data_IF_030335388755
#
_entry.id   IF_030335388755
#
_cell.length_a   1.000
_cell.length_b   1.000
_cell.length_c   1.000
_cell.angle_alpha   90.00
_cell.angle_beta   90.00
_cell.angle_gamma   90.00
#
_symmetry.space_group_name_H-M   'P 1'
#
loop_
_entity.id
_entity.type
_entity.pdbx_description
1 polymer ?
#
# COMPACT_ATOMS: atom_id res chain seq x y z
N UNK A 1 70.91 -7.04 -32.15
CA UNK A 1 69.33 -5.98 -31.62
C UNK A 1 68.50 -7.03 -30.83
N UNK A 2 68.30 -7.07 -29.68
CA UNK A 2 67.09 -7.82 -28.79
C UNK A 2 66.05 -7.35 -28.45
N UNK A 3 65.09 -7.46 -28.99
CA UNK A 3 63.38 -6.61 -28.58
C UNK A 3 63.40 -7.13 -27.04
N UNK A 4 62.46 -6.10 -26.42
CA UNK A 4 62.70 -7.24 -25.24
C UNK A 4 61.23 -6.71 -25.06
N UNK A 5 60.11 -7.87 -25.14
CA UNK A 5 58.22 -6.96 -25.07
C UNK A 5 58.41 -7.21 -23.63
N UNK A 6 57.71 -5.58 -23.07
CA UNK A 6 56.93 -5.57 -21.98
C UNK A 6 55.30 -6.36 -22.00
N UNK A 7 55.48 -7.21 -21.17
CA UNK A 7 53.77 -7.20 -21.18
C UNK A 7 53.35 -6.38 -19.92
N UNK A 8 52.44 -5.48 -20.17
CA UNK A 8 51.56 -5.07 -19.15
C UNK A 8 50.59 -5.61 -18.95
N UNK A 9 50.94 -6.24 -17.16
CA UNK A 9 50.01 -6.94 -16.61
C UNK A 9 48.49 -5.70 -16.06
N UNK A 10 47.52 -5.77 -16.72
CA UNK A 10 46.19 -5.05 -16.18
C UNK A 10 45.61 -5.88 -15.29
N UNK A 11 46.15 -5.02 -13.84
CA UNK A 11 45.19 -6.17 -12.61
C UNK A 11 43.66 -4.92 -12.71
N UNK A 12 42.92 -5.20 -13.48
CA UNK A 12 41.45 -5.09 -13.43
C UNK A 12 40.92 -5.40 -11.82
N UNK A 13 40.83 -4.08 -10.80
CA UNK A 13 40.35 -4.34 -10.08
C UNK A 13 38.81 -4.48 -9.72
N UNK A 14 38.79 -5.83 -9.72
CA UNK A 14 36.82 -5.81 -9.29
C UNK A 14 36.39 -5.32 -8.67
N UNK A 15 36.03 -3.82 -8.36
CA UNK A 15 35.34 -3.45 -7.36
C UNK A 15 33.98 -3.46 -6.67
N UNK A 16 33.97 -5.29 -5.97
CA UNK A 16 32.89 -5.50 -5.73
C UNK A 16 32.13 -4.33 -5.28
N UNK A 17 30.65 -3.69 -5.62
CA UNK A 17 29.79 -2.94 -5.08
C UNK A 17 29.40 -3.80 -3.50
N UNK A 18 29.37 -3.06 -2.75
CA UNK A 18 29.05 -3.43 -1.56
C UNK A 18 27.74 -2.92 -1.64
N UNK A 19 26.52 -4.32 -1.03
CA UNK A 19 25.78 -3.73 -1.08
C UNK A 19 25.19 -2.80 0.01
N UNK A 20 24.48 -1.89 -0.54
CA UNK A 20 23.95 -0.82 0.55
C UNK A 20 23.13 -1.57 1.52
N UNK A 21 23.43 -0.96 2.84
CA UNK A 21 22.70 -1.72 3.50
C UNK A 21 21.81 -0.54 4.23
N UNK A 22 20.81 -1.14 5.35
CA UNK A 22 19.93 0.24 6.13
C UNK A 22 18.88 -0.65 7.09
N UNK A 23 18.25 -0.20 8.01
CA UNK A 23 17.55 -0.33 9.23
C UNK A 23 15.91 0.45 9.35
N UNK A 24 15.24 -0.41 9.20
CA UNK A 24 13.86 0.23 9.57
C UNK A 24 13.52 1.30 10.80
N UNK A 25 12.90 2.26 11.38
CA UNK A 25 11.84 2.55 10.34
C UNK A 25 12.71 3.88 8.74
N UNK A 26 11.68 3.54 7.90
CA UNK A 26 12.60 4.39 6.59
C UNK A 26 12.21 5.87 6.91
N UNK A 27 11.42 6.06 7.42
CA UNK A 27 10.64 7.96 8.11
C UNK A 27 10.61 7.42 9.67
N UNK A 28 11.01 8.75 10.94
CA UNK A 28 9.99 9.09 11.91
C UNK A 28 8.77 8.64 11.96
N UNK A 29 7.53 8.86 10.87
CA UNK A 29 6.39 8.64 10.69
C UNK A 29 5.90 8.48 9.42
N UNK A 30 4.96 7.71 9.10
CA UNK A 30 4.37 7.74 7.99
C UNK A 30 3.49 6.30 7.69
N UNK A 31 1.67 6.93 7.90
CA UNK A 31 1.10 5.90 8.01
C UNK A 31 0.73 5.22 6.43
N UNK A 32 -0.21 4.19 6.43
CA UNK A 32 -0.70 4.03 5.04
C UNK A 32 0.08 4.32 3.61
N UNK A 33 1.97 3.41 3.94
CA UNK A 33 2.90 3.81 2.70
C UNK A 33 2.55 3.35 1.39
N UNK A 34 2.62 3.91 0.80
CA UNK A 34 2.75 3.44 -0.26
C UNK A 34 3.96 4.12 -1.39
N UNK A 35 4.29 3.08 -2.67
CA UNK A 35 5.53 3.08 -3.15
C UNK A 35 6.19 2.41 -5.01
N UNK A 36 5.82 2.96 -5.38
CA UNK A 36 5.94 2.64 -7.17
C UNK A 36 7.38 2.91 -7.30
N UNK A 37 8.00 2.05 -7.98
CA UNK A 37 9.24 2.36 -9.22
C UNK A 37 8.83 2.49 -10.70
N UNK A 38 9.17 3.78 -10.80
CA UNK A 38 9.10 3.76 -12.10
C UNK A 38 10.09 4.79 -13.05
N UNK A 39 10.88 4.45 -13.86
CA UNK A 39 11.72 4.96 -15.00
C UNK A 39 12.58 5.52 -13.87
N UNK A 40 13.61 4.90 -13.36
CA UNK A 40 14.46 4.79 -12.50
C UNK A 40 14.57 5.26 -11.31
N UNK A 41 13.39 5.69 -10.55
CA UNK A 41 13.10 6.21 -9.69
C UNK A 41 12.07 5.22 -8.53
N UNK A 42 12.06 5.49 -7.33
CA UNK A 42 10.89 5.21 -6.65
C UNK A 42 9.85 6.70 -6.26
N UNK A 43 8.59 5.96 -6.15
CA UNK A 43 7.87 7.62 -5.96
C UNK A 43 6.68 6.89 -4.82
N UNK A 44 7.23 7.84 -3.09
CA UNK A 44 6.83 7.50 -2.02
C UNK A 44 5.60 8.27 -1.72
N UNK A 45 4.66 7.81 -1.37
CA UNK A 45 3.22 8.65 -0.88
C UNK A 45 2.87 7.94 0.69
N UNK A 46 2.30 8.97 1.67
CA UNK A 46 1.93 8.04 2.83
C UNK A 46 0.60 9.66 3.15
N UNK A 47 0.00 8.99 4.20
CA UNK A 47 -1.33 9.57 4.98
C UNK A 47 -0.46 10.88 5.56
N UNK A 48 -1.15 12.33 4.95
CA UNK A 48 -0.07 13.25 5.77
C UNK A 48 -1.67 14.11 6.70
N UNK A 49 -3.00 13.88 6.31
CA UNK A 49 -3.85 14.03 6.55
C UNK A 49 -4.46 15.45 6.11
N UNK A 50 -3.76 16.25 5.23
CA UNK A 50 -3.48 17.63 5.00
C UNK A 50 -3.48 17.87 3.58
N UNK A 51 -2.91 17.11 2.65
CA UNK A 51 -1.92 17.36 1.69
C UNK A 51 -1.40 15.77 0.90
N UNK A 52 -1.37 15.70 -0.25
CA UNK A 52 -0.82 14.97 -1.56
C UNK A 52 0.66 15.23 -1.31
N UNK A 53 1.28 14.61 -0.98
CA UNK A 53 3.38 15.14 -0.87
C UNK A 53 3.78 13.45 -1.54
N UNK A 54 4.84 14.06 -2.68
CA UNK A 54 5.61 12.57 -3.42
C UNK A 54 6.88 12.88 -2.71
N UNK A 55 7.25 11.81 -2.28
CA UNK A 55 8.82 11.86 -1.82
C UNK A 55 9.18 10.73 -3.57
N UNK A 56 10.31 11.47 -3.71
CA UNK A 56 11.43 11.43 -5.54
C UNK A 56 12.28 10.83 -4.76
N UNK A 57 12.82 9.40 -5.11
CA UNK A 57 14.29 9.07 -4.24
C UNK A 57 14.77 8.27 -5.16
N UNK A 58 16.03 7.88 -5.87
CA UNK A 58 16.34 6.53 -6.60
C UNK A 58 16.56 5.21 -5.52
N UNK A 59 16.74 4.82 -4.17
CA UNK A 59 16.91 4.05 -3.18
C UNK A 59 15.84 4.34 -2.29
N UNK A 60 14.41 3.40 -2.20
CA UNK A 60 13.82 3.56 -0.67
C UNK A 60 14.43 3.47 0.18
N UNK A 61 15.29 2.64 -0.03
CA UNK A 61 16.02 2.51 1.79
C UNK A 61 16.99 3.58 2.20
N UNK A 62 17.32 4.80 1.43
CA UNK A 62 16.89 6.25 1.45
C UNK A 62 16.09 7.30 1.53
N UNK A 63 15.10 7.00 1.65
CA UNK A 63 13.34 7.68 1.65
C UNK A 63 13.43 9.22 2.79
N UNK A 64 14.41 8.89 3.72
CA UNK A 64 14.64 9.90 4.78
C UNK A 64 15.30 11.66 4.19
N UNK A 65 16.06 11.06 2.76
CA UNK A 65 16.76 12.21 2.43
C UNK A 65 16.16 12.17 0.98
N UNK A 66 14.94 11.62 0.51
CA UNK A 66 13.91 11.92 -0.56
C UNK A 66 13.57 13.46 -0.97
N UNK A 67 13.78 14.11 -2.14
CA UNK A 67 12.81 15.46 -2.22
C UNK A 67 11.08 14.72 -2.44
N UNK A 68 11.29 15.99 -1.68
CA UNK A 68 9.91 16.13 -1.06
C UNK A 68 8.99 17.19 -2.26
N UNK A 69 7.43 16.73 -2.65
CA UNK A 69 6.77 17.86 -3.46
C UNK A 69 5.32 17.41 -2.96
N UNK A 70 4.92 18.68 -2.64
CA UNK A 70 2.95 18.63 -1.82
C UNK A 70 3.03 19.05 -3.90
N UNK A 71 2.10 18.03 -4.15
CA UNK A 71 1.54 17.97 -5.71
C UNK A 71 0.24 18.54 -5.88
N UNK A 72 -0.54 18.35 -4.37
CA UNK A 72 -2.01 19.06 -4.40
C UNK A 72 -2.24 19.38 -2.68
N UNK A 73 -3.21 20.37 -2.70
CA UNK A 73 -3.78 20.69 -1.53
C UNK A 73 -5.29 20.69 -1.64
N UNK A 74 -6.11 20.14 -0.66
CA UNK A 74 -7.41 20.04 -0.72
C UNK A 74 -7.89 21.54 -0.41
N UNK A 75 -9.03 21.76 -1.27
CA UNK A 75 -9.42 23.55 -1.09
C UNK A 75 -10.25 23.75 0.32
N UNK A 76 -10.39 25.07 0.98
CA UNK A 76 -11.06 25.00 2.23
C UNK A 76 -12.39 23.99 2.57
N UNK A 77 -12.89 24.17 1.78
CA UNK A 77 -14.55 23.55 2.05
C UNK A 77 -15.29 22.26 0.88
N UNK A 78 -15.74 21.65 1.20
CA UNK A 78 -16.14 20.24 0.11
C UNK A 78 -15.92 19.31 0.09
N UNK A 79 -16.88 17.90 -0.38
CA UNK A 79 -16.19 16.38 -0.17
C UNK A 79 -15.04 15.84 0.28
N UNK A 80 -14.10 16.86 -0.28
CA UNK A 80 -12.47 16.20 -0.29
C UNK A 80 -11.99 17.42 0.19
N UNK A 81 -12.11 18.35 1.34
CA UNK A 81 -11.90 19.25 1.89
C UNK A 81 -10.66 19.10 3.09
N UNK A 82 -11.23 17.47 3.94
CA UNK A 82 -10.63 17.14 4.67
C UNK A 82 -10.15 15.91 5.19
N UNK A 83 -9.52 15.45 5.96
CA UNK A 83 -9.26 14.23 5.91
C UNK A 83 -8.72 12.95 5.22
N UNK A 84 -7.43 13.94 4.69
CA UNK A 84 -6.77 13.19 3.52
C UNK A 84 -6.10 12.30 3.66
N UNK A 85 -6.31 10.79 3.18
CA UNK A 85 -5.53 9.49 3.83
C UNK A 85 -5.10 8.46 2.81
N UNK A 86 -4.86 7.43 3.24
CA UNK A 86 -4.05 6.47 2.07
C UNK A 86 -3.99 6.98 0.73
N UNK A 87 -2.98 7.95 0.16
CA UNK A 87 -3.17 7.67 -0.99
C UNK A 87 -2.19 7.37 -1.71
N UNK A 88 -2.46 6.62 -3.02
CA UNK A 88 -1.72 5.83 -3.77
C UNK A 88 -1.72 6.20 -5.00
N UNK A 89 -0.64 6.26 -5.60
CA UNK A 89 0.31 6.80 -7.15
C UNK A 89 0.54 5.49 -8.15
N UNK A 90 -0.39 5.86 -9.29
CA UNK A 90 -0.35 4.81 -9.76
C UNK A 90 -0.06 5.05 -11.62
N UNK A 91 0.53 4.55 -12.42
CA UNK A 91 0.89 4.92 -13.70
C UNK A 91 0.20 4.13 -14.44
N UNK A 92 -1.22 4.40 -15.44
CA UNK A 92 -1.79 3.46 -15.91
C UNK A 92 -2.22 4.53 -17.04
N UNK A 93 -1.97 3.50 -18.54
CA UNK A 93 -2.21 4.48 -19.69
C UNK A 93 -1.53 5.47 -20.24
N UNK A 94 -0.54 5.51 -19.82
CA UNK A 94 0.65 6.87 -20.10
C UNK A 94 0.37 7.97 -19.33
N UNK A 95 -0.28 7.74 -18.02
CA UNK A 95 -0.61 8.89 -16.72
C UNK A 95 -0.28 8.64 -15.35
N UNK A 96 -0.14 9.37 -14.73
CA UNK A 96 -0.29 9.31 -13.26
C UNK A 96 -1.93 9.84 -12.93
N UNK A 97 -2.30 8.75 -11.88
CA UNK A 97 -3.09 8.93 -10.98
C UNK A 97 -2.88 8.72 -9.43
N UNK A 98 -3.73 9.64 -8.58
CA UNK A 98 -3.43 9.38 -7.21
C UNK A 98 -5.11 8.94 -6.90
N UNK A 99 -5.23 7.97 -6.17
CA UNK A 99 -6.63 7.13 -5.90
C UNK A 99 -5.75 7.87 -3.66
N UNK A 100 -7.27 8.54 -3.44
CA UNK A 100 -7.37 9.11 -2.14
C UNK A 100 -8.59 9.05 -1.21
N UNK A 101 -9.10 8.79 -0.16
CA UNK A 101 -9.82 9.40 0.71
C UNK A 101 -9.47 10.18 1.27
N UNK A 102 -11.38 11.21 1.36
CA UNK A 102 -11.53 12.48 2.00
C UNK A 102 -12.82 12.23 2.26
N UNK A 103 -12.70 13.10 2.93
CA UNK A 103 -14.30 13.61 3.60
C UNK A 103 -14.42 15.23 3.55
N UNK A 104 -15.39 15.72 4.11
CA UNK A 104 -15.74 17.57 4.33
C UNK A 104 -15.64 17.55 5.70
N UNK A 105 -14.95 17.05 6.77
CA UNK A 105 -14.61 17.28 7.86
C UNK A 105 -16.22 16.20 9.09
N UNK A 106 -17.05 15.27 8.51
CA UNK A 106 -17.76 14.07 8.62
C UNK A 106 -16.78 12.86 8.85
N UNK A 107 -16.74 11.80 9.61
CA UNK A 107 -16.04 10.41 9.03
C UNK A 107 -17.47 9.92 8.29
N UNK A 108 -18.78 10.25 8.48
CA UNK A 108 -19.87 9.33 7.66
C UNK A 108 -20.01 9.88 5.87
N UNK A 109 -19.13 10.86 5.75
CA UNK A 109 -18.79 11.39 4.55
C UNK A 109 -17.73 10.91 3.51
N UNK A 110 -16.89 9.81 4.47
CA UNK A 110 -15.54 9.71 3.32
C UNK A 110 -15.59 9.30 2.06
N UNK A 111 -15.45 8.95 1.17
CA UNK A 111 -15.25 8.74 -0.25
C UNK A 111 -14.41 8.55 -1.10
N UNK A 112 -13.80 7.99 -2.08
CA UNK A 112 -12.73 7.96 -2.66
C UNK A 112 -12.80 9.05 -3.77
N UNK A 113 -11.43 9.46 -3.91
CA UNK A 113 -11.53 10.61 -5.03
C UNK A 113 -10.04 10.20 -6.11
N UNK A 114 -10.06 10.75 -6.85
CA UNK A 114 -9.33 10.50 -8.07
C UNK A 114 -8.84 11.71 -8.96
N UNK A 115 -6.92 12.03 -8.74
CA UNK A 115 -6.33 12.96 -9.18
C UNK A 115 -5.39 12.34 -10.67
N UNK A 116 -5.59 12.85 -12.03
CA UNK A 116 -4.89 12.70 -12.95
C UNK A 116 -3.54 13.76 -13.37
N UNK A 117 -2.75 13.17 -14.17
CA UNK A 117 -1.47 14.25 -13.75
C UNK A 117 -0.89 13.62 -15.71
N UNK A 118 -1.23 14.14 -16.61
CA UNK A 118 -0.38 13.88 -18.14
C UNK A 118 1.24 13.81 -18.01
N UNK A 119 1.69 14.60 -17.17
CA UNK A 119 3.41 14.54 -17.13
C UNK A 119 4.00 13.14 -17.04
N UNK A 120 5.16 12.96 -17.80
CA UNK A 120 6.30 11.87 -17.41
C UNK A 120 6.55 11.94 -16.20
N UNK A 121 6.92 12.72 -15.13
CA UNK A 121 7.12 13.26 -13.63
C UNK A 121 6.20 13.05 -12.71
N UNK A 122 5.56 12.84 -11.89
CA UNK A 122 4.31 13.23 -11.29
C UNK A 122 4.93 14.15 -10.17
N UNK A 123 5.98 14.77 -10.05
CA UNK A 123 6.14 15.57 -8.79
C UNK A 123 6.45 16.89 -9.94
N UNK A 124 5.82 16.99 -11.36
CA UNK A 124 5.43 18.23 -11.93
C UNK A 124 4.38 17.90 -12.64
N UNK A 125 4.16 19.15 -13.45
CA UNK A 125 3.10 19.61 -14.00
C UNK A 125 1.04 19.91 -13.27
N UNK A 126 0.44 19.44 -13.61
CA UNK A 126 -0.61 19.68 -12.97
C UNK A 126 -1.79 18.29 -12.58
N UNK A 127 -2.16 18.37 -11.40
CA UNK A 127 -3.03 17.55 -11.16
C UNK A 127 -4.11 17.87 -11.12
N UNK A 128 -5.46 17.42 -12.05
CA UNK A 128 -6.27 17.41 -11.92
C UNK A 128 -7.24 16.44 -11.36
N UNK A 129 -8.50 16.90 -10.94
CA UNK A 129 -9.80 16.18 -10.17
C UNK A 129 -10.47 15.69 -11.38
N UNK A 130 -10.87 14.39 -10.90
CA UNK A 130 -11.38 13.25 -12.01
C UNK A 130 -12.85 13.45 -11.09
N UNK A 131 -12.85 13.46 -10.04
CA UNK A 131 -14.01 13.95 -9.22
C UNK A 131 -13.75 12.33 -8.25
N UNK A 132 -15.03 11.62 -7.91
CA UNK A 132 -15.39 10.64 -6.65
C UNK A 132 -15.22 9.23 -8.07
N UNK A 133 -14.79 8.50 -6.84
CA UNK A 133 -14.82 7.11 -7.66
C UNK A 133 -15.95 6.33 -6.88
N UNK A 134 -16.83 6.75 -7.82
CA UNK A 134 -18.22 6.31 -7.30
C UNK A 134 -19.07 5.19 -7.76
N UNK A 135 -19.57 4.36 -6.55
CA UNK A 135 -20.29 3.19 -6.85
C UNK A 135 -22.07 3.50 -6.95
N UNK A 136 -22.46 2.77 -7.75
CA UNK A 136 -23.80 3.15 -7.78
C UNK A 136 -24.97 3.22 -6.32
N UNK A 137 -24.09 2.72 -5.35
CA UNK A 137 -25.33 2.57 -4.05
C UNK A 137 -24.09 4.11 -3.47
N UNK A 138 -23.23 4.16 -3.84
CA UNK A 138 -22.28 5.92 -3.03
C UNK A 138 -22.32 5.58 -1.57
N UNK A 139 -21.82 4.55 -1.31
CA UNK A 139 -21.98 3.96 0.65
C UNK A 139 -20.10 4.68 0.59
N UNK A 140 -19.88 4.87 1.70
CA UNK A 140 -18.65 5.26 2.89
C UNK A 140 -17.75 4.34 2.24
N UNK A 141 -16.20 5.09 2.04
CA UNK A 141 -15.03 4.48 1.12
C UNK A 141 -14.08 4.72 1.81
N UNK A 142 -13.07 3.95 1.77
CA UNK A 142 -11.52 4.53 2.09
C UNK A 142 -10.61 3.50 1.49
N UNK A 143 -9.43 3.74 1.78
CA UNK A 143 -8.22 3.22 0.92
C UNK A 143 -8.43 2.31 -0.33
N UNK A 144 -8.83 2.82 -1.17
CA UNK A 144 -9.12 2.48 -2.66
C UNK A 144 -7.88 2.29 -3.15
N UNK A 145 -7.79 1.36 -3.88
CA UNK A 145 -6.21 0.71 -4.76
C UNK A 145 -6.97 0.62 -6.21
N UNK A 146 -6.45 0.66 -7.20
CA UNK A 146 -6.30 -0.22 -8.56
C UNK A 146 -5.32 -0.96 -9.10
N UNK A 147 -5.70 -1.85 -10.02
CA UNK A 147 -4.77 -2.98 -9.99
C UNK A 147 -5.87 -3.38 -11.53
N UNK A 148 -4.71 -3.63 -12.84
CA UNK A 148 -4.90 -4.31 -13.79
C UNK A 148 -4.26 -5.75 -13.93
N UNK A 149 -5.80 -6.80 -14.50
CA UNK A 149 -5.77 -7.69 -14.42
C UNK A 149 -6.29 -8.53 -15.19
N UNK A 150 -5.87 -9.37 -16.53
CA UNK A 150 -5.99 -9.95 -17.95
C UNK A 150 -6.90 -8.84 -18.76
N UNK A 151 -5.88 -7.58 -18.83
CA UNK A 151 -6.46 -6.68 -19.48
C UNK A 151 -7.40 -5.69 -19.15
N UNK A 152 -8.05 -5.84 -18.07
CA UNK A 152 -9.12 -5.13 -17.62
C UNK A 152 -8.55 -4.51 -16.39
N UNK A 153 -9.54 -3.58 -15.86
CA UNK A 153 -9.08 -2.54 -14.52
C UNK A 153 -10.07 -2.92 -13.80
N UNK A 154 -9.74 -3.07 -12.54
CA UNK A 154 -10.33 -2.96 -11.33
C UNK A 154 -9.92 -1.91 -10.05
N UNK A 155 -11.35 -1.58 -9.67
CA UNK A 155 -10.85 -0.86 -8.31
C UNK A 155 -10.83 -1.77 -6.88
N UNK A 156 -10.11 -1.84 -5.66
CA UNK A 156 -10.77 -2.42 -4.10
C UNK A 156 -10.27 -1.37 -3.29
N UNK A 157 -11.12 -1.44 -2.31
CA UNK A 157 -11.39 -0.18 -1.01
C UNK A 157 -11.99 -1.10 -0.17
N UNK A 158 -11.99 -0.37 1.09
CA UNK A 158 -12.84 -1.05 2.61
C UNK A 158 -13.94 -0.03 2.20
N UNK A 159 -15.10 -0.78 2.59
CA UNK A 159 -15.86 0.22 2.68
C UNK A 159 -17.60 -0.38 3.94
N UNK A 160 -18.39 0.52 3.75
CA UNK A 160 -19.65 0.05 4.76
C UNK A 160 -20.78 -0.32 4.03
N UNK A 161 -21.04 -2.04 4.16
CA UNK A 161 -22.08 -2.46 3.33
C UNK A 161 -23.26 -1.69 3.42
N UNK A 162 -23.92 -0.53 4.20
CA UNK A 162 -25.06 0.24 4.45
C UNK A 162 -24.04 1.43 4.78
N UNK A 163 -25.39 2.27 5.55
CA UNK A 163 -25.26 3.66 5.93
C UNK A 163 -24.37 4.08 7.52
N UNK A 164 -23.84 2.86 8.26
CA UNK A 164 -24.11 2.71 9.76
C UNK A 164 -22.46 2.39 9.69
N UNK A 165 -21.98 3.13 10.77
CA UNK A 165 -20.09 2.83 10.97
C UNK A 165 -20.66 1.79 12.01
N UNK A 166 -19.72 0.49 11.81
CA UNK A 166 -19.48 -1.17 12.49
C UNK A 166 -19.21 -2.20 12.00
N UNK A 167 -18.78 -1.81 10.53
CA UNK A 167 -18.39 -2.77 9.90
C UNK A 167 -17.72 -2.69 8.31
N UNK A 168 -16.24 -2.69 8.12
CA UNK A 168 -15.52 -2.02 7.35
C UNK A 168 -15.42 -3.35 6.36
N UNK A 169 -15.86 -4.26 5.51
CA UNK A 169 -15.28 -5.22 3.93
C UNK A 169 -14.49 -4.79 3.06
N UNK A 170 -13.97 -5.34 2.93
CA UNK A 170 -13.61 -5.28 1.50
C UNK A 170 -14.35 -5.42 -0.10
N UNK A 171 -14.04 -4.52 -0.84
CA UNK A 171 -14.64 -4.63 -1.91
C UNK A 171 -13.95 -4.39 -3.55
N UNK A 172 -14.72 -5.12 -4.35
CA UNK A 172 -14.24 -5.07 -5.55
C UNK A 172 -15.10 -4.41 -6.50
N UNK A 173 -14.36 -3.55 -7.67
CA UNK A 173 -15.63 -3.28 -9.01
C UNK A 173 -14.74 -3.35 -10.33
N UNK A 174 -14.79 -3.32 -11.18
CA UNK A 174 -14.39 -3.21 -12.38
C UNK A 174 -14.58 -1.59 -12.50
N UNK A 175 -13.57 -1.20 -13.63
CA UNK A 175 -13.64 0.15 -14.31
C UNK A 175 -13.60 0.48 -15.50
N UNK A 176 -13.90 1.28 -16.32
CA UNK A 176 -13.59 1.33 -17.59
C UNK A 176 -13.00 1.91 -18.13
N UNK A 177 -12.34 2.93 -16.89
CA UNK A 177 -11.54 4.18 -17.27
C UNK A 177 -11.11 4.23 -16.13
N UNK A 178 -9.58 4.64 -15.28
CA UNK A 178 -9.26 5.04 -14.13
C UNK A 178 -9.79 5.30 -12.93
N UNK A 179 -10.66 6.51 -13.41
CA UNK A 179 -11.61 7.22 -12.78
C UNK A 179 -13.21 6.98 -12.59
N UNK A 180 -13.86 5.81 -13.17
CA UNK A 180 -15.02 4.93 -13.66
C UNK A 180 -15.55 3.72 -12.91
N UNK A 181 -16.20 3.60 -11.84
CA UNK A 181 -16.43 2.24 -11.57
C UNK A 181 -17.91 2.01 -12.83
N UNK A 182 -17.66 0.52 -12.85
CA UNK A 182 -18.10 -0.20 -14.15
C UNK A 182 -19.37 -1.31 -13.05
N UNK A 183 -20.71 -1.12 -13.65
CA UNK A 183 -21.82 -2.15 -12.44
C UNK A 183 -21.39 -2.10 -10.69
N UNK A 184 -22.20 -3.08 -10.55
CA UNK A 184 -22.19 -3.13 -8.91
C UNK A 184 -20.69 -3.68 -8.05
N UNK A 185 -20.40 -3.13 -6.64
CA UNK A 185 -19.19 -3.77 -6.39
C UNK A 185 -19.77 -4.93 -5.83
N UNK A 186 -18.57 -5.95 -5.49
CA UNK A 186 -18.86 -7.47 -4.46
C UNK A 186 -17.72 -7.17 -4.12
N UNK A 187 -18.83 -7.49 -2.82
CA UNK A 187 -18.39 -8.00 -1.78
C UNK A 187 -17.15 -9.27 -1.53
N UNK A 188 -15.50 -8.92 -1.34
CA UNK A 188 -14.62 -10.13 -1.56
C UNK A 188 -13.95 -10.80 0.07
N UNK A 189 -14.22 -9.96 0.99
CA UNK A 189 -13.86 -9.82 2.23
C UNK A 189 -14.57 -9.29 3.19
N UNK A 190 -15.03 -10.16 4.64
CA UNK A 190 -15.00 -9.35 5.73
C UNK A 190 -14.55 -9.96 7.20
N UNK A 191 -14.50 -9.17 7.99
CA UNK A 191 -14.07 -9.56 9.34
C UNK A 191 -14.87 -11.01 10.15
N UNK A 192 -14.38 -12.27 9.69
CA UNK A 192 -15.47 -13.16 9.66
C UNK A 192 -14.29 -13.96 11.06
N UNK A 193 -13.20 -13.91 11.36
CA UNK A 193 -12.01 -14.26 12.17
C UNK A 193 -12.18 -13.70 13.50
N UNK A 194 -12.04 -14.49 14.70
CA UNK A 194 -11.85 -13.85 15.98
C UNK A 194 -10.36 -13.00 15.59
N UNK A 195 -8.90 -13.18 15.03
CA UNK A 195 -8.40 -12.28 14.91
C UNK A 195 -8.53 -10.82 14.04
N UNK A 196 -9.31 -10.90 13.14
CA UNK A 196 -9.32 -9.86 12.65
C UNK A 196 -10.95 -8.88 13.37
N UNK A 197 -11.25 -9.33 14.46
CA UNK A 197 -12.29 -9.02 15.52
C UNK A 197 -11.81 -7.81 16.67
N UNK A 198 -10.43 -7.60 16.88
CA UNK A 198 -10.27 -6.71 17.83
C UNK A 198 -10.51 -4.97 17.12
N UNK A 199 -11.67 -4.88 17.75
CA UNK A 199 -12.12 -3.41 17.11
C UNK A 199 -12.96 -2.65 18.38
N UNK A 200 -12.13 -2.57 19.57
CA UNK A 200 -12.99 -2.16 20.69
C UNK A 200 -12.23 -0.47 20.18
N UNK A 201 -13.41 0.53 20.09
CA UNK A 201 -12.78 1.87 20.19
C UNK A 201 -12.24 2.72 21.63
N UNK A 202 -11.18 2.83 22.07
CA UNK A 202 -10.28 3.63 22.81
C UNK A 202 -11.14 4.67 23.16
N UNK A 203 -11.81 5.81 22.58
CA UNK A 203 -13.11 6.58 22.89
C UNK A 203 -14.11 6.75 21.78
N UNK A 204 -15.15 6.58 22.19
CA UNK A 204 -16.31 7.09 20.97
C UNK A 204 -17.25 7.93 21.62
N UNK A 205 -17.72 8.92 20.74
CA UNK A 205 -18.78 10.02 20.48
C UNK A 205 -20.28 9.52 21.10
N UNK A 206 -20.93 10.58 21.38
CA UNK A 206 -22.59 10.31 21.34
C UNK A 206 -23.00 10.12 19.52
N UNK A 207 -23.37 8.65 18.99
CA UNK A 207 -23.64 8.24 18.06
C UNK A 207 -22.64 7.65 17.35
N UNK A 208 -21.74 7.27 17.60
CA UNK A 208 -20.12 6.53 17.29
C UNK A 208 -20.59 5.21 18.26
N UNK A 209 -20.09 3.57 17.34
CA UNK A 209 -20.02 2.93 17.76
C UNK A 209 -19.05 2.13 18.74
N UNK A 210 -19.61 1.70 19.82
CA UNK A 210 -18.05 1.37 21.11
C UNK A 210 -17.14 0.52 19.84
N UNK A 211 -17.41 -0.24 18.86
CA UNK A 211 -16.70 -1.10 18.46
C UNK A 211 -17.25 -1.56 16.56
N UNK A 212 -16.08 -1.45 16.03
CA UNK A 212 -15.87 -1.63 14.72
C UNK A 212 -14.82 -2.79 14.20
N UNK A 213 -15.48 -3.54 13.48
CA UNK A 213 -14.84 -4.25 12.73
C UNK A 213 -14.68 -4.00 11.92
N UNK A 214 -13.48 -4.31 10.95
CA UNK A 214 -12.27 -3.95 10.43
C UNK A 214 -11.38 -5.11 9.31
N UNK A 215 -11.82 -4.74 8.20
CA UNK A 215 -11.10 -5.46 6.77
C UNK A 215 -10.72 -4.05 5.72
N UNK A 216 -9.15 -3.62 5.87
CA UNK A 216 -9.02 -2.42 5.46
C UNK A 216 -7.44 -2.32 4.79
N UNK A 217 -7.06 -1.53 3.63
CA UNK A 217 -6.15 -0.97 2.70
C UNK A 217 -5.50 -2.42 2.22
N UNK A 218 -6.76 -3.12 1.45
CA UNK A 218 -6.34 -3.86 0.55
C UNK A 218 -5.35 -3.14 -0.99
N UNK A 219 -4.45 -4.45 -0.83
CA UNK A 219 -3.58 -4.48 -1.87
C UNK A 219 -3.57 -5.90 -2.66
N UNK A 220 -3.52 -5.73 -4.23
CA UNK A 220 -3.49 -6.43 -4.84
C UNK A 220 -1.94 -7.23 -5.28
N UNK A 221 -1.75 -8.28 -5.54
CA UNK A 221 -0.45 -8.83 -4.99
C UNK A 221 -0.46 -9.97 -6.26
N UNK A 222 -0.11 -9.58 -7.72
CA UNK A 222 0.05 -10.83 -8.99
C UNK A 222 1.49 -12.02 -8.39
N UNK A 223 0.81 -13.05 -8.65
CA UNK A 223 1.84 -14.25 -7.99
C UNK A 223 2.36 -14.48 -9.53
N UNK A 224 3.78 -15.26 -9.35
CA UNK A 224 4.02 -16.09 -11.05
C UNK A 224 3.32 -16.72 -11.33
N UNK A 225 2.41 -17.65 -10.90
CA UNK A 225 1.75 -18.77 -11.52
C UNK A 225 0.16 -18.06 -12.03
N UNK A 226 -0.42 -16.58 -11.64
CA UNK A 226 -1.16 -16.20 -12.41
C UNK A 226 -2.13 -15.72 -11.50
N UNK A 227 -2.27 -16.68 -9.88
CA UNK A 227 -3.35 -16.42 -8.91
C UNK A 227 -3.12 -15.16 -8.35
N UNK A 228 -4.43 -14.81 -8.12
CA UNK A 228 -4.41 -12.95 -7.86
C UNK A 228 -4.46 -13.35 -6.33
N UNK A 229 -4.38 -12.59 -5.72
CA UNK A 229 -3.90 -12.29 -4.66
C UNK A 229 -4.19 -10.87 -4.06
N UNK A 230 -5.18 -10.82 -2.88
CA UNK A 230 -5.55 -9.39 -1.89
C UNK A 230 -5.32 -9.51 -0.55
N UNK A 231 -4.29 -8.72 -0.35
CA UNK A 231 -3.81 -8.87 1.18
C UNK A 231 -4.44 -7.28 1.59
N UNK A 232 -4.61 -7.63 2.75
CA UNK A 232 -5.87 -6.53 3.40
C UNK A 232 -5.30 -6.86 4.68
N UNK A 233 -5.22 -5.59 5.70
CA UNK A 233 -5.20 -5.45 6.89
C UNK A 233 -6.63 -5.95 7.44
N UNK A 234 -6.37 -6.12 9.23
CA UNK A 234 -7.92 -6.48 9.67
C UNK A 234 -7.33 -6.24 11.37
N UNK A 235 -8.29 -6.19 11.79
CA UNK A 235 -8.36 -5.59 13.48
C UNK A 235 -8.52 -3.76 13.48
N UNK A 236 -8.90 -2.87 14.32
CA UNK A 236 -8.85 -1.80 14.39
C UNK A 236 -7.53 -1.57 14.38
N UNK A 237 -6.55 -0.57 13.70
CA UNK A 237 -5.75 0.23 13.24
C UNK A 237 -4.99 0.47 14.59
N UNK A 238 -6.06 0.91 16.07
CA UNK A 238 -6.17 1.37 17.07
C UNK A 238 -5.52 0.40 18.25
N UNK A 239 -5.51 -0.53 17.86
CA UNK A 239 -5.67 -1.84 18.79
C UNK A 239 -3.73 -2.15 17.89
N UNK A 240 -3.12 -3.29 19.50
CA UNK A 240 -1.34 -3.68 18.97
C UNK A 240 -2.22 -5.19 17.82
N UNK A 241 -3.23 -5.63 17.91
CA UNK A 241 -3.70 -6.45 16.91
C UNK A 241 -3.87 -6.48 15.60
N UNK A 242 -3.55 -5.35 15.32
CA UNK A 242 -3.62 -4.77 13.52
C UNK A 242 -2.11 -6.30 12.54
N UNK A 243 -3.09 -6.69 11.66
CA UNK A 243 -2.66 -7.97 11.04
C UNK A 243 -2.63 -7.53 9.60
N UNK A 244 -2.03 -8.14 8.80
CA UNK A 244 -2.62 -8.85 7.30
C UNK A 244 -2.69 -10.36 7.18
N UNK A 245 -4.73 -9.92 6.52
CA UNK A 245 -5.12 -11.37 6.13
C UNK A 245 -4.85 -10.93 4.35
N UNK A 246 -5.80 -12.68 4.41
CA UNK A 246 -5.22 -13.09 2.63
C UNK A 246 -7.03 -13.40 2.39
N UNK A 247 -7.03 -12.99 0.63
CA UNK A 247 -8.10 -13.07 -0.09
C UNK A 247 -7.30 -13.79 -1.72
N UNK A 248 -7.69 -14.82 -2.18
CA UNK A 248 -7.36 -15.27 -2.82
C UNK A 248 -8.22 -15.87 -4.17
N UNK A 249 -7.86 -15.89 -5.64
CA UNK A 249 -8.16 -16.76 -6.53
C UNK A 249 -7.40 -17.01 -7.52
N UNK A 250 -8.21 -18.38 -7.91
CA UNK A 250 -7.07 -19.03 -9.03
C UNK A 250 -7.11 -18.15 -10.43
N UNK A 251 -5.94 -18.79 -10.69
CA UNK A 251 -5.16 -18.53 -12.08
C UNK A 251 -6.92 -18.51 -13.21
N UNK A 252 -7.10 -16.79 -13.63
CA UNK A 252 -8.20 -17.01 -14.62
C UNK A 252 -10.01 -17.31 -14.21
N UNK A 253 -10.02 -16.97 -12.42
CA UNK A 253 -11.21 -17.15 -11.95
C UNK A 253 -11.73 -15.29 -12.43
N UNK A 254 -12.94 -15.52 -12.42
CA UNK A 254 -14.00 -14.60 -12.16
C UNK A 254 -14.19 -13.19 -10.96
N UNK A 255 -13.37 -12.45 -11.08
CA UNK A 255 -13.33 -11.33 -9.76
C UNK A 255 -14.10 -11.02 -9.39
N UNK A 256 -14.91 -10.55 -10.27
CA UNK A 256 -16.83 -10.59 -9.86
C UNK A 256 -17.41 -11.01 -9.43
N UNK A 257 -17.25 -12.77 -9.32
CA UNK A 257 -17.88 -13.55 -9.06
C UNK A 257 -17.50 -13.52 -7.21
N UNK A 258 -18.20 -13.80 -5.79
CA UNK A 258 -17.63 -13.36 -4.87
C UNK A 258 -17.53 -14.81 -4.22
N UNK A 259 -17.91 -15.97 -4.83
CA UNK A 259 -18.01 -17.69 -4.53
C UNK A 259 -16.32 -17.75 -5.24
N UNK A 260 -15.66 -17.11 -5.80
CA UNK A 260 -14.02 -17.74 -6.51
C UNK A 260 -13.48 -17.13 -5.42
N UNK A 261 -13.31 -16.70 -4.89
CA UNK A 261 -12.59 -15.70 -3.60
C UNK A 261 -12.38 -16.89 -2.32
N UNK A 262 -11.16 -17.42 -2.14
CA UNK A 262 -10.52 -18.02 -0.97
C UNK A 262 -10.18 -17.52 -0.08
N UNK A 263 -10.42 -17.03 1.73
CA UNK A 263 -9.63 -16.54 2.55
C UNK A 263 -9.36 -17.44 3.50
N UNK A 264 -7.58 -17.14 3.78
CA UNK A 264 -7.42 -17.68 4.49
C UNK A 264 -7.53 -17.38 6.38
N UNK A 265 -7.60 -18.37 6.60
CA UNK A 265 -8.15 -18.43 8.41
C UNK A 265 -7.36 -17.65 9.71
N UNK A 266 -6.12 -17.46 8.66
CA UNK A 266 -5.03 -17.23 9.71
C UNK A 266 -4.25 -15.99 9.20
N UNK A 267 -4.24 -14.74 9.56
CA UNK A 267 -3.05 -13.55 9.22
C UNK A 267 -2.04 -14.11 8.64
N UNK A 268 -1.48 -13.61 7.23
CA UNK A 268 -0.38 -14.27 6.84
C UNK A 268 0.80 -12.97 6.90
N UNK A 269 1.08 -11.68 7.79
CA UNK A 269 1.87 -11.10 8.30
C UNK A 269 1.45 -10.18 9.85
N UNK A 270 2.09 -10.76 11.16
CA UNK A 270 1.43 -10.41 12.33
C UNK A 270 2.46 -9.97 13.01
N UNK A 271 3.05 -8.93 13.83
CA UNK A 271 3.77 -9.03 14.91
C UNK A 271 3.15 -9.13 16.38
N UNK A 272 3.86 -10.70 16.62
CA UNK A 272 3.61 -11.09 17.82
C UNK A 272 5.10 -11.95 18.00
N UNK A 273 5.09 -10.53 19.60
CA UNK A 273 6.62 -10.58 20.45
C UNK A 273 7.87 -10.34 19.19
N UNK A 274 7.59 -9.29 18.62
CA UNK A 274 8.69 -8.91 17.84
C UNK A 274 9.06 -7.58 18.47
N UNK A 275 10.40 -7.35 19.02
CA UNK A 275 10.72 -6.31 19.54
C UNK A 275 10.86 -4.65 18.60
N UNK A 276 10.10 -3.70 19.44
CA UNK A 276 9.80 -2.49 18.77
C UNK A 276 8.83 -2.97 17.50
N UNK A 277 7.89 -3.56 17.46
CA UNK A 277 6.97 -3.92 16.21
C UNK A 277 5.87 -4.39 16.65
N UNK A 278 4.92 -3.24 16.40
CA UNK A 278 3.51 -3.44 17.13
C UNK A 278 2.15 -3.52 15.99
N UNK A 279 1.13 -3.86 15.93
CA UNK A 279 0.33 -3.44 14.45
C UNK A 279 0.63 -2.86 13.50
N UNK A 280 1.48 -4.39 12.77
CA UNK A 280 2.20 -4.27 11.86
C UNK A 280 1.07 -4.48 10.67
N UNK A 281 0.68 -3.62 9.64
CA UNK A 281 -0.47 -3.87 8.66
C UNK A 281 -0.04 -2.26 7.17
N UNK A 282 -1.43 -2.43 6.96
CA UNK A 282 -1.32 -1.46 6.10
C UNK A 282 -0.29 -1.75 4.84
N UNK A 283 -0.24 -2.43 4.02
CA UNK A 283 1.03 -2.53 3.24
C UNK A 283 0.83 -2.00 1.66
N UNK A 284 1.72 -1.94 0.90
CA UNK A 284 1.78 -1.85 -0.60
C UNK A 284 3.01 -3.45 -0.62
N UNK A 285 3.56 -2.88 -2.58
CA UNK A 285 4.17 -4.18 -2.56
C UNK A 285 5.23 -3.79 -3.78
N UNK A 286 6.34 -3.64 -4.13
CA UNK A 286 7.14 -3.15 -5.08
C UNK A 286 8.14 -4.33 -5.05
N UNK A 287 8.63 -4.05 -6.46
CA UNK A 287 9.78 -5.08 -6.91
C UNK A 287 10.95 -3.74 -7.00
N UNK A 288 12.28 -4.85 -6.95
CA UNK A 288 13.69 -4.14 -6.70
C UNK A 288 13.80 -3.46 -8.46
N UNK A 289 14.53 -2.89 -8.47
CA UNK A 289 14.80 -2.09 -10.17
C UNK A 289 15.09 -3.10 -11.26
N UNK A 290 15.30 -4.36 -10.39
CA UNK A 290 16.40 -5.45 -11.13
C UNK A 290 15.04 -6.38 -11.74
N UNK A 291 13.97 -6.00 -11.09
CA UNK A 291 12.90 -7.28 -10.65
C UNK A 291 13.01 -8.34 -10.36
N UNK A 292 13.88 -8.75 -9.52
CA UNK A 292 13.79 -9.83 -8.92
C UNK A 292 14.16 -10.12 -7.74
N UNK A 293 13.20 -8.93 -6.81
CA UNK A 293 13.41 -9.14 -5.19
C UNK A 293 11.51 -8.44 -5.62
N UNK A 294 11.06 -9.26 -4.59
CA UNK A 294 10.11 -8.63 -3.91
C UNK A 294 10.12 -8.13 -2.72
N UNK A 295 9.17 -7.00 -2.40
CA UNK A 295 9.25 -6.33 -1.52
C UNK A 295 7.69 -5.89 -0.87
N UNK A 296 7.90 -5.86 0.66
CA UNK A 296 6.32 -5.25 1.79
C UNK A 296 6.73 -4.05 1.92
N UNK A 297 5.99 -3.25 1.75
CA UNK A 297 6.49 -1.90 2.51
C UNK A 297 5.12 -1.87 3.32
N UNK A 298 5.21 -1.67 4.84
CA UNK A 298 3.96 -1.25 5.42
C UNK A 298 4.33 -0.64 6.78
N UNK A 299 3.58 0.04 7.54
CA UNK A 299 3.32 0.55 9.04
C UNK A 299 3.71 0.20 9.83
N UNK A 300 4.01 0.02 11.06
CA UNK A 300 3.99 -0.77 12.08
C UNK A 300 4.54 0.43 13.71
N UNK A 301 3.93 0.27 14.50
CA UNK A 301 4.01 1.04 15.72
C UNK A 301 5.43 0.56 16.51
N UNK A 302 6.18 1.58 17.02
CA UNK A 302 7.95 1.17 17.64
C UNK A 302 7.38 0.82 19.18
N UNK A 303 6.31 0.93 19.69
CA UNK A 303 5.78 0.68 21.14
C UNK A 303 4.34 0.06 21.17
N UNK A 304 4.19 -0.55 22.35
CA UNK A 304 2.43 -0.81 22.44
C UNK A 304 1.32 0.27 22.89
N UNK A 305 0.32 -0.27 22.42
CA UNK A 305 -0.59 0.86 22.30
C UNK A 305 -0.44 2.67 21.95
N UNK A 306 0.56 2.59 20.86
CA UNK A 306 0.61 3.95 20.15
C UNK A 306 -0.65 4.15 19.27
N UNK A 307 -1.44 3.44 18.86
CA UNK A 307 -2.91 3.35 18.34
C UNK A 307 -2.44 3.70 16.26
N UNK A 308 -3.75 4.25 16.13
CA UNK A 308 -3.34 5.04 14.67
C UNK A 308 -3.06 6.23 14.26
N UNK A 309 -1.80 6.69 15.37
CA UNK A 309 -1.17 8.13 15.27
C UNK A 309 -0.32 7.84 14.13
N UNK A 310 0.25 9.42 14.37
CA UNK A 310 1.57 9.86 13.74
C UNK A 310 2.99 8.45 14.02
N UNK A 311 2.79 8.30 14.57
CA UNK A 311 3.96 6.88 15.50
C UNK A 311 3.40 5.91 14.48
N UNK A 312 2.85 5.78 13.67
CA UNK A 312 2.87 4.85 12.91
C UNK A 312 3.79 4.88 11.58
N UNK A 313 5.31 4.33 11.59
CA UNK A 313 6.49 4.40 10.71
C UNK A 313 6.43 3.22 9.58
N UNK A 314 6.53 3.87 8.09
CA UNK A 314 7.00 3.01 7.66
C UNK A 314 8.27 2.22 7.26
N UNK A 315 8.08 0.93 7.40
CA UNK A 315 9.06 -0.16 7.27
C UNK A 315 9.52 -1.25 5.49
N UNK A 316 9.86 -1.81 5.49
CA UNK A 316 10.31 -2.36 4.44
C UNK A 316 11.12 -3.82 4.55
N UNK A 317 10.60 -4.95 3.80
CA UNK A 317 10.97 -6.23 4.01
C UNK A 317 11.07 -6.74 2.73
N UNK A 318 12.35 -7.59 2.41
CA UNK A 318 12.05 -8.93 1.22
C UNK A 318 10.61 -10.09 1.68
N UNK A 319 9.93 -10.39 0.38
CA UNK A 319 9.50 -11.95 0.61
C UNK A 319 9.58 -12.42 -0.53
N UNK A 320 9.05 -14.04 -0.50
CA UNK A 320 9.20 -14.60 -1.55
C UNK A 320 7.56 -15.08 -2.10
N UNK A 321 7.53 -16.17 -2.71
CA UNK A 321 6.17 -17.06 -2.98
C UNK A 321 6.44 -18.75 -2.99
N UNK A 322 5.24 -19.45 -2.51
CA UNK A 322 5.27 -20.74 -2.33
C UNK A 322 5.17 -20.73 -4.06
N UNK A 323 5.29 -22.36 -4.55
CA UNK A 323 5.22 -23.01 -5.71
C UNK A 323 3.56 -22.91 -6.32
N UNK A 324 2.55 -22.84 -5.53
CA UNK A 324 1.02 -22.39 -5.59
C UNK A 324 0.23 -21.02 -5.69
N UNK A 325 1.88 -20.00 -5.64
CA UNK A 325 1.50 -18.78 -5.23
C UNK A 325 1.15 -17.92 -4.51
N UNK A 326 1.40 -18.43 -3.42
CA UNK A 326 0.77 -17.68 -1.92
C UNK A 326 2.28 -17.07 -1.68
N UNK A 327 2.29 -15.67 -0.59
CA UNK A 327 3.14 -15.13 -0.56
C UNK A 327 3.83 -15.71 0.56
N UNK A 328 4.82 -15.35 1.19
CA UNK A 328 5.63 -15.90 2.03
C UNK A 328 6.56 -14.42 2.85
N UNK A 329 5.69 -13.76 3.72
CA UNK A 329 6.15 -12.84 4.16
C UNK A 329 7.32 -12.90 5.61
N UNK A 330 7.04 -13.81 6.06
CA UNK A 330 7.80 -14.18 7.30
C UNK A 330 6.53 -13.30 8.37
N UNK A 331 7.21 -13.04 9.52
CA UNK A 331 7.03 -12.11 10.55
C UNK A 331 8.18 -11.07 10.24
N UNK A 332 6.94 -9.79 10.89
CA UNK A 332 8.06 -8.28 10.71
C UNK A 332 8.66 -8.37 11.62
N UNK A 333 10.06 -7.79 10.87
CA UNK A 333 11.26 -7.68 11.65
C UNK A 333 11.55 -6.54 12.75
N UNK A 334 12.19 -7.10 13.72
CA UNK A 334 12.89 -6.34 14.73
C UNK A 334 12.98 -4.88 14.45
N UNK A 335 13.19 -4.05 15.24
CA UNK A 335 13.60 -2.37 15.09
C UNK A 335 14.74 -2.48 15.30
N UNK A 336 15.53 -1.85 14.37
CA UNK A 336 17.20 -1.45 14.08
C UNK A 336 17.77 -3.06 13.32
N UNK A 337 16.79 -3.90 12.64
CA UNK A 337 17.65 -4.77 12.15
C UNK A 337 18.24 -4.40 11.09
N UNK A 338 19.34 -5.12 10.52
CA UNK A 338 20.15 -4.29 9.52
C UNK A 338 19.59 -5.61 8.00
N UNK A 339 19.32 -4.61 7.08
CA UNK A 339 18.96 -5.43 6.03
C UNK A 339 19.61 -4.74 4.52
N UNK A 340 20.07 -5.26 3.50
CA UNK A 340 20.47 -4.94 2.15
C UNK A 340 19.25 -4.10 1.55
N UNK A 341 19.98 -3.32 1.05
CA UNK A 341 18.93 -2.67 0.25
C UNK A 341 17.93 -3.11 -0.82
N UNK A 342 17.27 -2.78 -1.32
CA UNK A 342 16.27 -3.54 -3.12
C UNK A 342 17.65 -3.17 -3.96
N UNK A 343 18.15 -4.44 -4.80
CA UNK A 343 19.15 -4.84 -5.73
C UNK A 343 19.12 -3.28 -6.60
N UNK A 344 19.80 -2.74 -6.73
CA UNK A 344 20.10 -1.63 -8.23
C UNK A 344 19.70 -2.37 -9.31
N UNK A 345 19.16 -1.65 -10.39
CA UNK A 345 19.53 -1.99 -11.27
C UNK A 345 20.73 -2.18 -12.16
N UNK A 346 21.27 -3.38 -12.40
CA UNK A 346 22.57 -3.55 -13.12
C UNK A 346 22.34 -2.56 -14.38
N UNK A 347 22.83 -1.28 -14.36
CA UNK A 347 22.89 -0.77 -16.33
C UNK A 347 23.39 -1.05 -16.92
#
# INVERSE_FOLDING_TARGET
MRLRFLLLLLLGTFGHAQSQTFTNPLLPGGADPWAIYHDGSYYYMHTTGRDLTIWKTPNLAQLAQAEKTTVWTPPATGPYAKDIWAPELHFLAGKWYIYFAADNGSNNNHRLFVLENPSPDPTKGTWAMKGQLKTPDDKWAIDGSVFEHNGRLYAIWSGWAGDENGRQDIYLARLTNPWTISGKRVRISDPRFGWEQHGMLPRFGPGEPAYVLVNEGPQFLASPNGRVNIVYSASGCWTDFYALGLVWAEPGADLLNPATWHKEPEPVFRAQNVKGTFAAGHNCFFESPNGKQHWILYHANSEPGQGCGRERTPRMQPFTFTADGAPVFGDPLPLGQELSSPDSAKK
#
